data_IF_347421973011
#
_entry.id   IF_347421973011
#
_cell.length_a   1.000
_cell.length_b   1.000
_cell.length_c   1.000
_cell.angle_alpha   90.00
_cell.angle_beta   90.00
_cell.angle_gamma   90.00
#
_symmetry.space_group_name_H-M   'P 1'
#
loop_
_entity.id
_entity.type
_entity.pdbx_description
1 polymer ?
#
# COMPACT_ATOMS: atom_id res chain seq x y z
N UNK A 1 -19.21 -12.19 16.11
CA UNK A 1 -18.27 -12.12 15.28
C UNK A 1 -17.79 -11.32 14.42
N UNK A 2 -17.92 -10.09 14.64
CA UNK A 2 -18.02 -9.18 13.41
C UNK A 2 -16.48 -9.02 13.03
N UNK A 3 -16.23 -8.84 11.24
CA UNK A 3 -14.97 -9.02 10.91
C UNK A 3 -14.55 -7.49 10.59
N UNK A 4 -13.30 -6.81 11.42
CA UNK A 4 -13.47 -5.38 11.01
C UNK A 4 -13.25 -4.94 9.63
N UNK A 5 -13.84 -4.19 9.24
CA UNK A 5 -13.49 -3.73 7.86
C UNK A 5 -11.64 -3.62 7.31
N UNK A 6 -11.42 -4.10 6.65
CA UNK A 6 -10.25 -3.99 6.01
C UNK A 6 -9.74 -2.73 5.51
N UNK A 7 -8.66 -2.21 5.96
CA UNK A 7 -8.45 -0.85 5.37
C UNK A 7 -7.78 -1.09 3.90
N UNK A 8 -8.38 -0.45 3.02
CA UNK A 8 -7.83 0.13 1.84
C UNK A 8 -6.85 0.72 1.18
N UNK A 9 -6.08 0.68 0.56
CA UNK A 9 -4.97 1.90 -0.13
C UNK A 9 -4.67 1.78 -0.96
N UNK A 10 -4.64 2.54 -2.01
CA UNK A 10 -4.02 2.99 -3.48
C UNK A 10 -2.72 3.63 -3.41
N UNK A 11 -1.70 2.76 -3.60
CA UNK A 11 -0.12 3.49 -3.39
C UNK A 11 0.58 3.48 -4.72
N UNK A 12 0.60 4.79 -4.94
CA UNK A 12 1.51 5.17 -6.33
C UNK A 12 2.93 5.00 -5.99
N UNK A 13 3.40 3.52 -6.92
CA UNK A 13 4.88 2.83 -6.35
C UNK A 13 5.17 3.53 -7.48
N UNK A 14 6.67 4.49 -7.76
CA UNK A 14 7.62 4.88 -8.42
C UNK A 14 8.91 4.26 -8.96
N UNK A 15 9.06 2.90 -7.81
CA UNK A 15 9.63 2.76 -7.20
C UNK A 15 11.63 3.39 -6.65
N UNK A 16 11.03 4.16 -6.47
CA UNK A 16 12.14 5.36 -5.11
C UNK A 16 11.42 3.92 -4.04
N UNK A 17 12.64 4.79 -3.33
CA UNK A 17 13.51 4.41 -1.84
C UNK A 17 11.59 4.25 -0.88
N UNK A 18 11.00 5.91 -1.30
CA UNK A 18 10.16 6.35 -0.31
C UNK A 18 8.87 5.54 -0.77
N UNK A 19 8.46 5.55 -2.06
CA UNK A 19 7.38 4.33 -2.70
C UNK A 19 7.66 3.03 -1.97
N UNK A 20 8.99 2.32 -2.14
CA UNK A 20 8.74 1.17 -1.70
C UNK A 20 8.46 0.78 -0.32
N UNK A 21 9.06 1.93 0.90
CA UNK A 21 9.25 1.94 2.22
C UNK A 21 7.94 2.06 2.92
N UNK A 22 7.04 3.03 1.92
CA UNK A 22 5.67 3.36 1.90
C UNK A 22 4.77 2.17 2.07
N UNK A 23 4.96 1.59 1.32
CA UNK A 23 4.55 0.00 0.19
C UNK A 23 4.53 -0.89 1.53
N UNK A 24 5.84 -1.15 1.97
CA UNK A 24 6.09 -1.83 3.34
C UNK A 24 5.46 -1.86 4.89
N UNK A 25 5.71 -0.34 5.06
CA UNK A 25 5.00 -0.08 5.98
C UNK A 25 3.88 -0.15 6.29
N UNK A 26 3.02 0.03 5.45
CA UNK A 26 1.70 -0.13 5.17
C UNK A 26 0.97 -1.31 4.83
N UNK A 27 1.67 -2.27 4.63
CA UNK A 27 1.38 -3.58 4.80
C UNK A 27 2.15 -4.71 6.28
N UNK A 28 2.73 -4.00 6.98
CA UNK A 28 3.11 -4.22 8.26
C UNK A 28 1.66 -3.60 9.15
N UNK A 29 1.03 -2.39 8.66
CA UNK A 29 0.08 -1.98 9.44
C UNK A 29 -1.25 -2.67 9.43
N UNK A 30 -1.55 -3.56 8.06
CA UNK A 30 -2.41 -4.40 7.81
C UNK A 30 -3.26 -3.60 6.38
N UNK A 31 -2.49 -3.08 6.09
CA UNK A 31 -3.41 -2.50 4.85
C UNK A 31 -3.36 -3.56 3.52
N UNK A 32 -4.85 -3.56 3.19
CA UNK A 32 -4.83 -4.15 1.73
C UNK A 32 -4.26 -2.89 0.85
N UNK A 33 -3.25 -3.23 0.59
CA UNK A 33 -2.37 -2.29 -0.34
C UNK A 33 -2.60 -2.62 -1.83
N UNK A 34 -3.21 -1.43 -2.71
CA UNK A 34 -3.29 -1.99 -4.33
C UNK A 34 -2.01 -0.73 -4.64
N UNK A 35 -1.13 -1.61 -4.98
CA UNK A 35 0.25 -0.49 -6.20
C UNK A 35 -0.12 -0.07 -7.40
N UNK A 36 0.41 1.46 -7.70
CA UNK A 36 -0.47 1.63 -8.82
C UNK A 36 1.57 2.23 -9.42
N UNK A 37 2.07 1.82 -10.67
CA UNK A 37 3.12 2.12 -11.23
C UNK A 37 2.36 2.89 -12.81
N UNK A 38 3.24 3.96 -13.18
CA UNK A 38 2.84 4.30 -14.30
C UNK A 38 4.85 4.98 -14.96
N UNK A 39 4.75 4.04 -16.31
CA UNK A 39 5.38 4.17 -17.34
C UNK A 39 5.34 5.69 -18.25
N UNK A 40 5.81 6.96 -17.69
CA UNK A 40 5.45 8.07 -18.53
C UNK A 40 6.55 8.81 -19.70
#
# INVERSE_FOLDING_TARGET
MTATPTKRAVLLLSGGLDSTTLLGHARAEGWEVYALSFDY
#
